data_IF_075669768929
#
_entry.id   IF_075669768929
#
_cell.length_a   1.000
_cell.length_b   1.000
_cell.length_c   1.000
_cell.angle_alpha   90.00
_cell.angle_beta   90.00
_cell.angle_gamma   90.00
#
_symmetry.space_group_name_H-M   'P 1'
#
loop_
_entity.id
_entity.type
_entity.pdbx_description
1 polymer ?
#
# COMPACT_ATOMS: atom_id res chain seq x y z
N UNK A 1 -31.73 -56.79 -36.20
CA UNK A 1 -30.84 -57.32 -35.43
C UNK A 1 -30.88 -56.49 -33.68
N UNK A 2 -31.37 -57.43 -32.90
CA UNK A 2 -31.12 -57.78 -31.86
C UNK A 2 -29.70 -57.62 -31.46
N UNK A 3 -29.98 -56.93 -30.31
CA UNK A 3 -29.80 -57.85 -28.81
C UNK A 3 -30.66 -56.77 -27.43
N UNK A 4 -31.53 -57.82 -26.65
CA UNK A 4 -31.62 -56.83 -25.39
C UNK A 4 -30.10 -57.45 -24.47
N UNK A 5 -29.80 -56.47 -23.38
CA UNK A 5 -28.89 -56.84 -22.24
C UNK A 5 -29.59 -56.05 -21.22
N UNK A 6 -30.58 -56.69 -20.43
CA UNK A 6 -29.87 -57.27 -19.10
C UNK A 6 -29.65 -56.22 -18.35
N UNK A 7 -30.84 -56.07 -16.61
CA UNK A 7 -30.50 -55.62 -15.53
C UNK A 7 -29.71 -56.73 -15.30
N UNK A 8 -28.82 -56.45 -13.95
CA UNK A 8 -28.82 -56.85 -12.86
C UNK A 8 -28.39 -55.56 -11.84
N UNK A 9 -29.02 -55.69 -10.39
CA UNK A 9 -28.01 -54.96 -9.12
C UNK A 9 -27.10 -55.80 -8.36
N UNK A 10 -26.07 -55.80 -7.45
CA UNK A 10 -25.66 -56.09 -6.54
C UNK A 10 -24.76 -55.25 -5.67
N UNK A 11 -24.53 -54.71 -4.19
CA UNK A 11 -24.26 -53.78 -3.20
C UNK A 11 -22.66 -54.78 -3.27
N UNK A 12 -21.91 -53.19 -2.43
CA UNK A 12 -20.73 -53.82 -1.72
C UNK A 12 -20.18 -52.69 -1.44
N UNK A 13 -20.40 -52.46 -0.32
CA UNK A 13 -19.68 -52.44 0.65
C UNK A 13 -18.33 -51.43 0.51
N UNK A 14 -18.45 -50.16 1.33
CA UNK A 14 -17.29 -49.69 2.50
C UNK A 14 -15.80 -50.33 2.56
N UNK A 15 -15.27 -49.03 2.28
CA UNK A 15 -13.63 -48.87 2.82
C UNK A 15 -13.14 -47.32 2.67
N UNK A 16 -13.33 -46.88 4.00
CA UNK A 16 -12.61 -45.40 4.57
C UNK A 16 -11.54 -45.76 4.30
N UNK A 17 -10.51 -45.25 3.81
CA UNK A 17 -9.29 -45.15 3.49
C UNK A 17 -9.12 -44.03 4.63
N UNK A 18 -8.72 -44.01 5.99
CA UNK A 18 -8.93 -42.61 6.74
C UNK A 18 -7.13 -42.20 6.26
N UNK A 19 -7.05 -41.05 5.56
CA UNK A 19 -6.10 -40.20 5.81
C UNK A 19 -5.78 -39.59 6.79
N UNK A 20 -4.80 -40.19 7.88
CA UNK A 20 -4.48 -39.36 8.63
C UNK A 20 -2.98 -39.08 8.60
N UNK A 21 -2.79 -37.33 8.87
CA UNK A 21 -1.45 -37.30 9.09
C UNK A 21 -0.78 -36.82 7.92
N UNK A 22 -0.24 -35.23 7.79
CA UNK A 22 0.07 -33.59 8.75
C UNK A 22 -0.28 -32.67 7.80
N UNK A 23 -1.13 -31.74 7.84
CA UNK A 23 -0.82 -30.65 8.49
C UNK A 23 -2.09 -29.62 8.89
N UNK A 24 -1.96 -29.05 10.08
CA UNK A 24 -3.01 -28.36 10.75
C UNK A 24 -2.56 -27.12 9.58
N UNK A 25 -3.01 -26.80 8.24
CA UNK A 25 -2.63 -25.59 7.52
C UNK A 25 -4.30 -24.61 8.13
N UNK A 26 -3.72 -24.28 9.40
CA UNK A 26 -4.53 -23.55 10.13
C UNK A 26 -3.78 -21.94 10.28
N UNK A 27 -2.90 -21.71 9.64
CA UNK A 27 -2.30 -19.87 9.59
C UNK A 27 -3.25 -19.71 8.62
N UNK A 28 -4.31 -18.47 9.43
CA UNK A 28 -5.40 -17.50 8.78
C UNK A 28 -5.22 -16.97 6.83
N UNK A 29 -5.88 -17.69 6.57
CA UNK A 29 -5.96 -17.54 4.99
C UNK A 29 -6.87 -15.98 5.11
N UNK A 30 -7.66 -16.12 6.21
CA UNK A 30 -8.62 -14.76 5.97
C UNK A 30 -7.75 -13.31 6.55
N UNK A 31 -7.17 -13.27 7.34
CA UNK A 31 -6.16 -12.17 7.51
C UNK A 31 -5.32 -11.57 6.93
N UNK A 32 -4.81 -12.32 5.65
CA UNK A 32 -3.75 -11.92 5.16
C UNK A 32 -4.12 -11.48 3.76
N UNK A 33 -5.23 -11.23 3.43
CA UNK A 33 -6.01 -10.48 2.91
C UNK A 33 -6.14 -8.75 3.36
N UNK A 34 -6.57 -8.61 4.51
CA UNK A 34 -6.79 -7.57 5.15
C UNK A 34 -5.22 -7.03 5.10
N UNK A 35 -4.46 -7.62 5.06
CA UNK A 35 -2.79 -6.76 5.29
C UNK A 35 -2.70 -6.40 4.17
N UNK A 36 -2.85 -7.25 3.35
CA UNK A 36 -2.45 -6.62 1.94
C UNK A 36 -3.31 -5.89 1.63
N UNK A 37 -4.57 -5.45 1.73
CA UNK A 37 -5.30 -4.30 1.16
C UNK A 37 -4.77 -3.34 1.93
N UNK A 38 -4.70 -3.25 3.33
CA UNK A 38 -4.13 -1.90 4.06
C UNK A 38 -2.74 -1.42 3.42
N UNK A 39 -1.44 -2.18 3.50
CA UNK A 39 -0.77 -2.08 2.70
C UNK A 39 -0.40 -1.64 1.39
N UNK A 40 -1.26 -1.98 0.46
CA UNK A 40 -1.82 -1.37 -0.86
C UNK A 40 -2.48 0.21 -0.40
N UNK A 41 -3.17 0.38 0.34
CA UNK A 41 -3.88 1.58 0.69
C UNK A 41 -2.55 2.64 1.13
N UNK A 42 -1.50 2.18 2.09
CA UNK A 42 -0.52 3.06 2.95
C UNK A 42 0.32 3.16 1.12
N UNK A 43 0.61 2.42 0.57
CA UNK A 43 1.27 2.28 -0.49
C UNK A 43 0.95 3.77 -1.43
N UNK A 44 -0.01 3.54 -1.38
CA UNK A 44 -1.13 4.43 -2.47
C UNK A 44 -0.99 5.81 -2.27
N UNK A 45 -1.38 5.89 -0.59
CA UNK A 45 -0.74 7.32 0.08
C UNK A 45 0.56 7.48 0.24
N UNK A 46 1.50 6.84 0.38
CA UNK A 46 2.70 7.13 0.72
C UNK A 46 2.77 7.81 -1.00
N UNK A 47 3.27 7.07 -1.96
CA UNK A 47 2.76 7.39 -3.24
C UNK A 47 2.55 8.54 -4.08
N UNK A 48 1.34 8.87 -3.67
CA UNK A 48 0.53 10.40 -3.87
C UNK A 48 0.83 11.13 -3.24
N UNK A 49 1.77 10.61 -2.09
CA UNK A 49 2.51 12.67 -1.35
C UNK A 49 3.78 12.61 -1.58
N UNK A 50 4.27 11.72 -2.10
CA UNK A 50 5.51 12.31 -2.52
C UNK A 50 5.40 12.74 -3.91
N UNK A 51 4.65 12.08 -4.75
CA UNK A 51 4.28 12.81 -5.91
C UNK A 51 3.74 14.43 -5.93
N UNK A 52 2.69 14.72 -5.18
CA UNK A 52 2.46 15.76 -4.46
C UNK A 52 3.29 16.67 -3.97
N UNK A 53 4.24 16.43 -3.42
CA UNK A 53 6.10 16.72 -2.47
C UNK A 53 6.45 17.47 -4.13
N UNK A 54 7.25 16.28 -4.83
CA UNK A 54 7.56 16.63 -6.07
C UNK A 54 6.98 17.78 -6.59
N UNK A 55 5.77 17.96 -6.92
CA UNK A 55 5.34 18.54 -7.64
C UNK A 55 4.59 20.22 -6.89
N UNK A 56 5.30 19.87 -5.91
CA UNK A 56 5.66 21.42 -4.90
C UNK A 56 6.94 21.79 -5.26
N UNK A 57 8.02 20.83 -5.09
CA UNK A 57 9.39 21.47 -5.40
C UNK A 57 9.59 21.92 -6.98
N UNK A 58 8.91 21.61 -7.79
CA UNK A 58 8.57 21.62 -9.16
C UNK A 58 8.45 23.18 -9.11
N UNK A 59 6.89 23.38 -8.93
CA UNK A 59 6.35 24.55 -8.88
C UNK A 59 7.24 25.68 -8.62
N UNK A 60 8.09 25.63 -7.02
CA UNK A 60 8.76 26.56 -6.48
C UNK A 60 9.90 26.65 -7.33
N UNK A 61 10.60 25.67 -7.62
CA UNK A 61 11.70 25.88 -8.22
C UNK A 61 11.61 26.42 -9.57
N UNK A 62 10.23 26.23 -10.34
CA UNK A 62 10.14 27.21 -11.68
C UNK A 62 9.45 28.61 -11.43
N UNK A 63 9.40 28.89 -10.46
CA UNK A 63 8.42 30.06 -9.84
C UNK A 63 10.21 30.76 -9.71
N UNK A 64 10.63 30.79 -8.63
CA UNK A 64 12.13 31.07 -8.53
C UNK A 64 13.18 31.35 -9.72
N UNK A 65 12.93 30.25 -10.57
CA UNK A 65 13.61 30.62 -11.84
C UNK A 65 13.26 31.81 -12.47
N UNK A 66 11.74 31.82 -12.48
CA UNK A 66 11.37 32.75 -13.34
C UNK A 66 11.53 34.21 -12.39
N UNK A 67 11.79 34.41 -11.23
CA UNK A 67 12.01 35.98 -10.86
C UNK A 67 13.65 35.85 -11.13
N UNK A 68 14.50 34.77 -11.37
CA UNK A 68 15.79 34.47 -11.66
C UNK A 68 15.93 35.76 -13.22
N UNK A 69 15.03 35.04 -13.97
CA UNK A 69 14.55 34.71 -15.11
C UNK A 69 14.47 36.92 -15.70
N UNK A 70 13.76 37.07 -14.58
CA UNK A 70 13.00 38.57 -14.83
C UNK A 70 14.18 39.58 -14.53
N UNK A 71 15.07 39.00 -13.54
CA UNK A 71 16.04 40.05 -13.22
C UNK A 71 17.35 39.90 -13.85
N UNK A 72 17.34 39.10 -14.87
CA UNK A 72 18.33 39.00 -15.74
C UNK A 72 19.55 37.68 -14.90
N UNK A 73 19.73 37.16 -15.60
CA UNK A 73 20.69 35.72 -14.94
C UNK A 73 22.30 36.42 -15.33
N UNK A 74 23.46 36.28 -14.25
CA UNK A 74 24.65 36.28 -14.68
C UNK A 74 24.85 34.90 -15.13
N UNK A 75 26.42 35.03 -15.32
CA UNK A 75 26.79 33.90 -16.27
C UNK A 75 26.55 32.90 -15.29
N UNK A 76 26.82 32.51 -14.04
CA UNK A 76 26.47 31.57 -12.99
C UNK A 76 25.02 30.68 -12.80
N UNK A 77 24.34 31.61 -13.40
CA UNK A 77 22.53 31.28 -13.43
C UNK A 77 22.07 31.96 -12.25
N UNK A 78 22.54 32.37 -11.55
CA UNK A 78 21.71 33.68 -9.87
C UNK A 78 21.66 34.59 -11.00
N UNK A 79 20.30 35.61 -10.43
CA UNK A 79 19.69 36.93 -10.42
C UNK A 79 20.88 37.91 -10.53
N UNK A 80 21.23 39.04 -11.38
CA UNK A 80 21.78 40.25 -11.22
C UNK A 80 21.25 41.05 -9.92
N UNK A 81 20.15 41.30 -10.09
CA UNK A 81 19.56 41.52 -8.82
C UNK A 81 19.93 40.78 -7.53
N UNK A 82 20.58 41.12 -6.51
CA UNK A 82 20.55 40.79 -5.31
C UNK A 82 18.99 40.30 -4.41
N UNK A 83 18.28 41.01 -4.65
CA UNK A 83 16.94 41.37 -3.93
C UNK A 83 16.15 39.98 -4.70
N UNK A 84 16.29 40.14 -6.11
CA UNK A 84 15.72 38.88 -6.72
C UNK A 84 16.24 37.64 -6.61
N UNK A 85 17.41 37.26 -6.36
CA UNK A 85 17.94 36.48 -5.71
C UNK A 85 17.61 35.36 -4.42
N UNK A 86 17.60 36.66 -3.55
CA UNK A 86 17.10 36.55 -2.25
C UNK A 86 15.70 36.06 -1.93
N UNK A 87 14.80 36.80 -2.95
CA UNK A 87 13.39 35.85 -3.14
C UNK A 87 13.35 34.88 -4.03
N UNK A 88 13.81 34.70 -4.77
CA UNK A 88 14.24 33.07 -5.62
C UNK A 88 14.46 32.39 -4.67
N UNK A 89 15.79 32.37 -3.69
CA UNK A 89 15.94 31.54 -2.19
C UNK A 89 14.69 31.28 -1.78
N UNK A 90 13.82 32.39 -1.28
CA UNK A 90 13.21 31.89 -0.17
C UNK A 90 12.13 31.36 -0.87
N UNK A 91 11.41 31.56 -1.89
CA UNK A 91 10.66 30.81 -2.98
C UNK A 91 10.99 29.24 -2.58
N UNK A 92 12.13 29.17 -3.29
CA UNK A 92 12.50 26.83 -3.00
C UNK A 92 12.47 26.70 -1.60
N UNK A 93 13.14 27.23 -0.44
CA UNK A 93 13.37 27.27 0.85
C UNK A 93 12.00 26.74 1.04
N UNK A 94 10.47 27.95 0.97
CA UNK A 94 9.61 27.65 1.20
C UNK A 94 8.95 26.25 0.38
N UNK A 95 8.98 26.26 -0.74
CA UNK A 95 8.73 25.20 -1.81
C UNK A 95 8.55 23.71 -0.79
N UNK A 96 10.47 23.62 -0.50
CA UNK A 96 10.89 22.25 0.09
C UNK A 96 9.94 22.41 1.44
N UNK A 97 10.24 22.95 2.29
CA UNK A 97 9.33 22.99 3.87
C UNK A 97 7.99 22.52 3.30
N UNK A 98 7.59 22.94 2.66
CA UNK A 98 5.86 22.47 2.09
C UNK A 98 6.18 21.00 1.72
N UNK A 99 7.07 20.40 1.11
CA UNK A 99 7.27 19.34 0.58
C UNK A 99 7.46 18.35 0.92
N UNK A 100 8.63 18.73 2.08
CA UNK A 100 8.71 17.78 3.45
C UNK A 100 7.47 17.35 4.35
N UNK A 101 6.95 18.74 4.74
CA UNK A 101 5.72 18.80 5.20
C UNK A 101 4.48 17.30 4.28
N UNK A 102 4.30 17.47 3.27
CA UNK A 102 3.54 16.92 2.91
C UNK A 102 3.83 15.67 2.63
N UNK A 103 5.22 15.30 2.70
CA UNK A 103 6.11 13.32 2.56
C UNK A 103 5.94 12.93 4.37
N UNK A 104 5.99 13.72 5.21
CA UNK A 104 5.97 13.34 6.54
C UNK A 104 4.14 13.22 7.24
N UNK A 105 3.57 14.49 6.24
CA UNK A 105 1.95 13.93 6.51
C UNK A 105 1.39 12.84 6.16
N UNK A 106 2.01 12.46 4.90
CA UNK A 106 1.42 11.39 3.76
C UNK A 106 2.10 9.71 4.68
N UNK A 107 3.48 9.97 4.99
CA UNK A 107 4.01 8.58 5.84
C UNK A 107 3.05 8.31 6.99
N UNK A 108 3.20 9.51 7.90
CA UNK A 108 2.30 9.22 9.25
C UNK A 108 0.62 8.48 8.93
N UNK A 109 0.26 8.98 8.06
CA UNK A 109 -1.36 8.63 7.69
C UNK A 109 -1.04 7.21 6.76
N UNK A 110 0.21 6.81 6.24
CA UNK A 110 0.27 5.42 5.70
C UNK A 110 0.39 4.69 6.56
N UNK A 111 1.41 4.96 7.97
CA UNK A 111 1.44 4.00 9.11
C UNK A 111 0.49 3.87 9.89
N UNK A 112 -0.72 4.78 10.15
CA UNK A 112 -1.82 4.73 10.78
C UNK A 112 -2.81 4.09 9.61
N UNK A 113 -2.78 3.86 8.51
CA UNK A 113 -3.89 2.67 8.12
C UNK A 113 -2.91 1.58 8.21
N UNK A 114 -1.73 0.86 7.94
CA UNK A 114 -0.87 -0.05 8.33
C UNK A 114 -1.30 -0.64 9.92
N UNK A 115 -1.14 0.41 10.46
CA UNK A 115 -1.24 -0.65 12.03
C UNK A 115 -2.68 -0.87 12.06
N UNK A 116 -3.74 0.19 11.69
CA UNK A 116 -5.31 -0.29 11.66
C UNK A 116 -5.50 -1.41 10.82
N UNK A 117 -4.71 -1.82 9.80
CA UNK A 117 -5.00 -3.16 9.25
C UNK A 117 -4.59 -4.42 9.92
N UNK A 118 -3.30 -4.38 10.66
CA UNK A 118 -2.54 -5.47 11.59
C UNK A 118 -3.72 -5.62 12.31
N UNK A 119 -4.13 -4.66 13.45
CA UNK A 119 -5.12 -4.89 13.97
C UNK A 119 -6.08 -6.01 14.21
N UNK A 120 -6.30 -4.94 13.35
CA UNK A 120 -7.89 -5.88 12.14
C UNK A 120 -7.57 -7.17 11.74
N UNK A 121 -6.10 -7.72 11.62
CA UNK A 121 -5.85 -8.62 10.67
C UNK A 121 -5.69 -9.83 12.54
N UNK A 122 -4.88 -9.08 13.20
CA UNK A 122 -4.45 -9.71 14.56
C UNK A 122 -5.74 -10.76 15.43
N UNK A 123 -6.85 -9.68 15.00
CA UNK A 123 -8.40 -9.79 15.90
C UNK A 123 -9.34 -10.88 15.16
N UNK A 124 -8.87 -11.19 13.61
CA UNK A 124 -9.42 -12.09 12.84
C UNK A 124 -8.81 -13.47 13.24
N UNK A 125 -7.81 -13.32 12.79
CA UNK A 125 -6.51 -14.51 13.91
C UNK A 125 -7.22 -14.86 15.31
N UNK A 126 -7.53 -14.06 16.37
CA UNK A 126 -7.80 -14.24 17.36
C UNK A 126 -9.07 -15.13 17.28
N UNK A 127 -10.22 -14.46 16.22
CA UNK A 127 -11.27 -15.09 16.39
C UNK A 127 -11.52 -16.56 15.87
N UNK A 128 -10.36 -16.76 14.52
CA UNK A 128 -10.33 -17.96 14.37
C UNK A 128 -9.93 -18.78 14.95
N UNK A 129 -8.75 -18.50 15.76
CA UNK A 129 -7.92 -19.74 17.06
C UNK A 129 -9.10 -20.11 18.26
N UNK A 130 -10.28 -19.01 18.37
CA UNK A 130 -10.92 -18.99 19.11
C UNK A 130 -11.66 -19.99 19.10
N UNK A 131 -12.23 -20.56 17.41
CA UNK A 131 -13.12 -21.18 16.98
C UNK A 131 -13.22 -22.36 17.50
N UNK A 132 -13.81 -22.67 18.68
CA UNK A 132 -13.95 -24.45 18.65
C UNK A 132 -13.96 -25.74 17.52
N UNK A 133 -12.94 -26.61 18.20
CA UNK A 133 -12.62 -27.23 17.00
C UNK A 133 -13.68 -28.60 17.03
N UNK A 134 -14.67 -28.74 16.37
CA UNK A 134 -16.36 -29.41 16.60
C UNK A 134 -15.38 -31.04 16.43
N UNK A 135 -15.00 -31.83 17.27
CA UNK A 135 -14.93 -33.37 17.00
C UNK A 135 -15.44 -34.04 15.95
N UNK A 136 -15.78 -34.40 15.31
CA UNK A 136 -16.45 -35.54 14.52
C UNK A 136 -17.20 -36.60 15.13
#
# INVERSE_FOLDING_TARGET
MRKHIWSLPVAGSLAVLAFTGCEPMNTSTTADPVRVEANNKADDVRSASQSAADATRENANATADSVRQNAGKTWTGAAQDPNAEKRADAIEKAGEKRADELERVGENRADLIEAKGEKKADQIEKVEAAKPSIPD
#
